data_IF_990380927045
#
_entry.id   IF_990380927045
#
_cell.length_a   1.000
_cell.length_b   1.000
_cell.length_c   1.000
_cell.angle_alpha   90.00
_cell.angle_beta   90.00
_cell.angle_gamma   90.00
#
_symmetry.space_group_name_H-M   'P 1'
#
loop_
_entity.id
_entity.type
_entity.pdbx_description
1 polymer ?
#
# COMPACT_ATOMS: atom_id res chain seq x y z
N UNK A 1 -5.48 19.36 4.61
CA UNK A 1 -4.73 19.09 4.40
C UNK A 1 -4.90 18.91 4.86
N UNK A 2 -5.29 18.49 5.15
CA UNK A 2 -5.35 18.69 4.54
C UNK A 2 -4.60 17.79 4.70
N UNK A 3 -5.46 17.41 5.31
CA UNK A 3 -5.41 16.88 6.01
C UNK A 3 -5.10 16.55 5.76
N UNK A 4 -5.26 16.77 5.70
CA UNK A 4 -5.13 16.08 5.97
C UNK A 4 -5.07 15.85 6.90
N UNK A 5 -5.06 16.06 6.55
CA UNK A 5 -5.69 15.62 7.64
C UNK A 5 -5.83 15.71 8.16
N UNK A 6 -6.30 15.67 7.82
CA UNK A 6 -6.50 15.87 8.56
C UNK A 6 -7.37 15.50 8.37
N UNK A 7 -6.96 15.45 7.52
CA UNK A 7 -7.36 15.08 8.00
C UNK A 7 -7.19 13.61 8.88
N UNK A 8 -6.87 14.17 9.10
CA UNK A 8 -6.50 13.06 10.10
C UNK A 8 -7.75 12.76 11.37
N UNK A 9 -8.58 13.93 11.51
CA UNK A 9 -9.84 13.55 11.73
C UNK A 9 -10.36 12.53 11.40
N UNK A 10 -10.68 12.10 10.20
CA UNK A 10 -11.13 11.30 9.63
C UNK A 10 -10.54 9.60 10.28
N UNK A 11 -9.48 10.01 10.54
CA UNK A 11 -8.60 8.69 11.59
C UNK A 11 -9.37 8.39 13.12
N UNK A 12 -9.68 9.43 13.84
CA UNK A 12 -10.49 9.16 14.36
C UNK A 12 -11.57 8.38 14.67
N UNK A 13 -12.28 9.11 13.47
CA UNK A 13 -13.98 8.36 13.11
C UNK A 13 -13.80 6.96 12.58
N UNK A 14 -12.39 6.41 11.96
CA UNK A 14 -12.20 5.15 11.85
C UNK A 14 -11.50 4.04 13.15
N UNK A 15 -11.59 4.77 13.92
CA UNK A 15 -11.76 3.77 14.92
C UNK A 15 -13.06 2.67 15.24
N UNK A 16 -12.92 1.66 15.38
CA UNK A 16 -14.16 1.28 15.41
C UNK A 16 -14.67 1.00 16.87
N UNK A 17 -15.77 0.53 16.80
CA UNK A 17 -16.73 -0.29 18.28
C UNK A 17 -15.81 -0.67 19.48
N UNK A 18 -14.35 -1.49 18.81
CA UNK A 18 -13.55 -2.42 19.83
C UNK A 18 -12.43 -1.24 20.37
N UNK A 19 -12.65 -0.36 20.00
CA UNK A 19 -11.15 0.72 19.95
C UNK A 19 -10.03 0.63 19.43
N UNK A 20 -10.55 -0.37 18.39
CA UNK A 20 -9.37 -0.40 17.00
C UNK A 20 -9.30 0.49 15.99
N UNK A 21 -8.08 1.10 15.56
CA UNK A 21 -8.09 1.47 14.12
C UNK A 21 -8.12 0.79 13.12
N UNK A 22 -8.33 1.00 11.73
CA UNK A 22 -8.58 0.67 10.94
C UNK A 22 -7.89 1.32 9.74
N UNK A 23 -6.84 0.88 8.84
CA UNK A 23 -6.44 0.90 7.45
C UNK A 23 -6.45 -0.12 6.67
N UNK A 24 -7.30 0.56 5.64
CA UNK A 24 -7.48 -0.66 4.74
C UNK A 24 -5.98 -1.02 3.82
N UNK A 25 -5.74 -2.25 3.74
CA UNK A 25 -4.74 -2.73 2.44
C UNK A 25 -4.91 -3.32 1.61
N UNK A 26 -4.78 -2.11 0.25
CA UNK A 26 -4.95 -2.97 -1.18
C UNK A 26 -3.91 -3.44 -1.66
N UNK A 27 -3.87 -4.64 -2.38
CA UNK A 27 -2.55 -5.11 -2.52
C UNK A 27 -2.94 -5.77 -3.88
N UNK A 28 -1.89 -6.01 -4.62
CA UNK A 28 -2.11 -6.08 -6.40
C UNK A 28 -0.58 -7.24 -5.93
N UNK A 29 -0.44 -8.45 -6.78
CA UNK A 29 0.37 -9.55 -6.49
C UNK A 29 0.11 -10.70 -7.62
N UNK A 30 1.24 -10.46 -8.74
CA UNK A 30 1.35 -11.12 -9.84
C UNK A 30 2.42 -12.59 -9.40
N UNK A 31 3.14 -12.95 -8.30
CA UNK A 31 4.11 -13.83 -8.25
C UNK A 31 3.62 -14.59 -7.08
N UNK A 32 2.60 -14.35 -6.40
CA UNK A 32 2.49 -14.52 -5.06
C UNK A 32 3.15 -13.51 -3.82
N UNK A 33 3.87 -12.88 -4.42
CA UNK A 33 5.29 -12.10 -3.54
C UNK A 33 4.10 -11.30 -2.23
N UNK A 34 4.06 -10.60 -3.46
CA UNK A 34 3.06 -9.31 -2.02
C UNK A 34 2.13 -10.00 -1.27
N UNK A 35 1.16 -10.88 -1.76
CA UNK A 35 0.25 -11.92 -0.94
C UNK A 35 0.63 -12.32 -0.25
N UNK A 36 1.98 -13.28 -0.20
CA UNK A 36 2.64 -13.79 1.30
C UNK A 36 2.91 -12.91 1.91
N UNK A 37 3.60 -11.66 1.92
CA UNK A 37 4.00 -10.48 2.54
C UNK A 37 2.58 -10.13 3.88
N UNK A 38 1.39 -9.73 2.67
CA UNK A 38 -0.04 -9.07 3.15
C UNK A 38 -0.76 -10.15 4.45
N UNK A 39 -0.45 -11.77 4.04
CA UNK A 39 -1.02 -12.81 4.71
C UNK A 39 0.11 -12.71 5.72
N UNK A 40 0.70 -11.97 6.40
CA UNK A 40 1.48 -12.95 7.32
C UNK A 40 1.21 -11.82 8.24
N UNK A 41 0.00 -10.52 7.90
CA UNK A 41 -0.33 -9.69 8.92
C UNK A 41 -1.89 -9.95 9.23
N UNK A 42 -1.84 -11.13 9.66
CA UNK A 42 -3.17 -11.53 9.91
C UNK A 42 -4.86 -10.64 10.83
N UNK A 43 -4.11 -9.49 11.42
CA UNK A 43 -4.85 -8.35 11.87
C UNK A 43 -4.80 -7.19 11.51
N UNK A 44 -4.73 -7.49 9.97
CA UNK A 44 -4.88 -6.46 9.61
C UNK A 44 -5.22 -6.53 7.67
N UNK A 45 -6.65 -6.00 7.63
CA UNK A 45 -7.75 -6.12 7.16
C UNK A 45 -7.18 -5.67 5.46
N UNK A 46 -7.41 -6.58 4.73
CA UNK A 46 -6.49 -6.43 3.14
C UNK A 46 -7.63 -6.94 2.53
N UNK A 47 -7.39 -6.58 0.91
CA UNK A 47 -8.04 -6.66 -0.36
C UNK A 47 -7.34 -6.47 -0.96
N UNK A 48 -7.68 -7.59 -2.10
CA UNK A 48 -6.53 -7.61 -3.58
C UNK A 48 -7.54 -6.72 -4.73
N UNK A 49 -6.58 -6.12 -5.27
CA UNK A 49 -7.28 -5.48 -6.07
C UNK A 49 -7.92 -6.27 -7.16
N UNK A 50 -8.57 -5.66 -8.11
CA UNK A 50 -9.52 -6.56 -9.27
C UNK A 50 -9.89 -5.11 -10.01
N UNK A 51 -10.54 -6.20 -11.18
CA UNK A 51 -10.42 -4.64 -12.44
C UNK A 51 -11.72 -3.53 -12.05
N UNK A 52 -12.41 -4.40 -11.33
CA UNK A 52 -13.45 -3.23 -11.16
C UNK A 52 -13.90 -2.68 -9.63
N UNK A 53 -12.93 -3.30 -8.96
CA UNK A 53 -12.80 -2.97 -7.44
C UNK A 53 -12.83 -1.07 -6.98
N UNK A 54 -14.22 -1.16 -6.21
CA UNK A 54 -13.94 0.20 -5.98
C UNK A 54 -14.45 0.42 -4.58
N UNK A 55 -13.69 1.31 -3.80
CA UNK A 55 -13.33 1.72 -2.30
C UNK A 55 -14.27 2.89 -1.66
N UNK A 56 -14.35 2.35 -0.46
CA UNK A 56 -14.96 4.24 -0.19
C UNK A 56 -14.43 4.11 1.31
N UNK A 57 -12.96 3.88 1.52
CA UNK A 57 -12.75 3.90 2.65
C UNK A 57 -10.96 4.02 2.41
N UNK A 58 -10.29 5.15 3.66
CA UNK A 58 -8.69 5.30 3.34
C UNK A 58 -8.07 3.72 2.92
N UNK A 59 -6.91 3.84 2.29
CA UNK A 59 -6.27 2.43 2.15
C UNK A 59 -4.92 3.07 1.83
N UNK A 60 -3.40 1.88 2.28
CA UNK A 60 -2.52 2.08 1.64
C UNK A 60 -2.91 0.93 0.54
N UNK A 61 -2.05 1.57 -0.13
CA UNK A 61 -1.65 0.29 -1.68
C UNK A 61 -0.08 -0.52 -1.40
N UNK A 62 -0.17 -1.67 -1.43
CA UNK A 62 1.02 -2.59 -1.36
C UNK A 62 1.01 -3.18 -2.80
N UNK A 63 1.72 -2.95 -3.79
CA UNK A 63 2.26 -3.33 -5.15
C UNK A 63 3.33 -3.93 -5.10
N UNK A 64 3.63 -4.73 -6.63
CA UNK A 64 4.71 -4.84 -7.22
C UNK A 64 5.03 -4.09 -8.43
N UNK A 65 6.81 -4.01 -8.63
CA UNK A 65 7.26 -3.41 -9.88
C UNK A 65 7.34 -4.15 -11.19
N UNK A 66 6.48 -4.36 -12.03
CA UNK A 66 6.89 -4.80 -13.24
C UNK A 66 7.92 -4.18 -14.46
N UNK A 67 8.40 -5.06 -15.06
CA UNK A 67 9.19 -4.33 -16.23
C UNK A 67 10.47 -3.56 -15.60
N UNK A 68 10.74 -2.84 -16.17
CA UNK A 68 11.98 -1.65 -15.81
C UNK A 68 11.52 -0.66 -14.75
N UNK A 69 10.39 -1.02 -13.56
CA UNK A 69 10.49 -0.09 -12.80
C UNK A 69 9.10 -0.04 -13.02
N UNK A 70 8.41 -0.08 -13.52
CA UNK A 70 7.42 0.51 -13.83
C UNK A 70 6.14 -0.27 -12.65
N UNK A 71 4.51 0.67 -12.94
CA UNK A 71 3.52 0.29 -12.12
C UNK A 71 2.37 -0.89 -12.94
N UNK A 72 2.06 -2.04 -12.48
CA UNK A 72 1.04 -2.95 -13.32
C UNK A 72 0.05 -2.34 -13.76
N UNK A 73 -0.35 -2.01 -14.50
CA UNK A 73 -1.32 -1.95 -15.51
C UNK A 73 -2.95 -2.24 -14.66
N UNK A 74 -2.76 -3.03 -14.03
CA UNK A 74 -4.11 -3.33 -13.05
C UNK A 74 -4.30 -2.19 -12.12
N UNK A 75 -2.85 -1.95 -11.91
CA UNK A 75 -2.79 -0.71 -10.23
C UNK A 75 -3.08 0.63 -10.52
N UNK A 76 -2.64 0.84 -12.08
CA UNK A 76 -2.82 1.95 -12.84
C UNK A 76 -4.05 2.23 -12.77
N UNK A 77 -5.14 1.22 -13.47
CA UNK A 77 -6.32 1.41 -13.73
C UNK A 77 -7.00 1.32 -12.46
N UNK A 78 -7.13 0.98 -10.99
CA UNK A 78 -7.63 0.89 -10.47
C UNK A 78 -7.51 2.30 -9.45
N UNK A 79 -6.06 3.10 -9.61
CA UNK A 79 -5.89 4.14 -9.04
C UNK A 79 -6.73 4.97 -9.30
N UNK A 80 -6.78 4.75 -10.99
CA UNK A 80 -7.74 5.79 -11.43
C UNK A 80 -9.13 6.35 -10.91
N UNK A 81 -9.83 4.92 -10.54
CA UNK A 81 -10.84 5.45 -9.82
C UNK A 81 -11.03 5.10 -8.47
N UNK A 82 -10.00 5.37 -7.95
CA UNK A 82 -9.38 5.06 -5.75
C UNK A 82 -8.72 5.65 -5.57
N UNK A 83 -8.06 6.84 -6.31
CA UNK A 83 -6.75 7.62 -5.59
C UNK A 83 -7.06 8.93 -4.82
N UNK A 84 -8.22 8.72 -4.64
CA UNK A 84 -8.91 10.03 -3.36
C UNK A 84 -8.88 9.56 -2.72
N UNK A 85 -8.46 8.04 -1.85
CA UNK A 85 -8.16 7.58 -0.98
C UNK A 85 -7.32 7.03 -0.13
N UNK A 86 -6.06 7.04 -1.48
CA UNK A 86 -5.19 6.82 -1.44
C UNK A 86 -4.12 7.58 -0.23
N UNK A 87 -3.43 6.74 0.95
CA UNK A 87 -2.93 7.31 2.09
C UNK A 87 -1.60 6.80 1.92
N UNK A 88 -0.73 5.83 1.42
CA UNK A 88 0.86 5.96 0.67
C UNK A 88 0.91 4.57 0.17
N UNK A 89 2.02 4.54 -0.09
CA UNK A 89 1.83 3.20 -0.84
C UNK A 89 3.42 2.64 -0.60
N UNK A 90 3.31 1.22 -0.45
CA UNK A 90 4.87 0.29 -0.66
C UNK A 90 4.85 -0.22 -1.53
N UNK A 91 5.99 -0.75 -1.65
CA UNK A 91 6.36 -1.76 -3.40
C UNK A 91 7.32 -2.76 -2.73
N UNK A 92 6.96 -3.58 -3.67
CA UNK A 92 7.89 -5.44 -3.97
C UNK A 92 8.16 -5.00 -5.21
N UNK A 93 9.91 -5.46 -5.21
CA UNK A 93 10.61 -5.40 -6.35
C UNK A 93 12.01 -6.46 -6.05
N UNK A 94 12.97 -5.94 -6.87
CA UNK A 94 14.09 -6.98 -7.07
C UNK A 94 15.04 -5.88 -7.05
N UNK A 95 16.68 -6.20 -5.87
CA UNK A 95 17.28 -5.37 -5.72
C UNK A 95 18.28 -5.35 -6.87
N UNK A 96 18.67 -6.94 -7.94
CA UNK A 96 19.10 -6.62 -8.88
C UNK A 96 18.96 -5.35 -9.66
N UNK A 97 17.96 -4.87 -9.91
CA UNK A 97 17.31 -3.90 -11.06
C UNK A 97 18.33 -2.48 -10.59
N UNK A 98 18.50 -2.37 -8.94
CA UNK A 98 19.35 -0.89 -9.06
C UNK A 98 18.37 0.08 -8.43
N UNK A 99 18.55 1.20 -9.42
CA UNK A 99 17.47 1.90 -9.08
C UNK A 99 16.43 2.05 -9.60
N UNK A 100 15.88 1.17 -10.29
CA UNK A 100 14.55 0.72 -10.20
C UNK A 100 14.03 -0.65 -9.54
N UNK A 101 14.81 -0.61 -8.50
CA UNK A 101 14.61 -1.51 -7.01
C UNK A 101 12.89 -0.61 -7.16
N UNK A 102 11.94 -1.62 -6.73
CA UNK A 102 10.62 -1.15 -6.27
C UNK A 102 10.46 0.91 -7.24
N UNK A 103 10.82 0.80 -7.96
CA UNK A 103 10.26 1.97 -8.42
C UNK A 103 8.58 2.70 -8.66
N UNK A 104 8.19 1.33 -8.94
CA UNK A 104 6.79 1.78 -8.20
C UNK A 104 5.68 2.26 -7.49
N UNK A 105 6.36 2.33 -6.60
CA UNK A 105 5.97 3.16 -5.64
C UNK A 105 6.59 4.95 -5.68
N UNK A 106 7.94 4.73 -6.41
CA UNK A 106 7.78 6.26 -6.36
C UNK A 106 7.09 6.79 -7.33
N UNK A 107 6.86 6.05 -9.30
CA UNK A 107 6.33 6.47 -9.74
C UNK A 107 4.70 6.91 -9.24
N UNK A 108 4.14 6.35 -8.45
CA UNK A 108 2.50 6.50 -7.57
C UNK A 108 2.68 7.57 -7.06
N UNK A 109 3.72 7.43 -5.72
CA UNK A 109 4.15 8.64 -4.98
C UNK A 109 4.19 10.15 -5.57
N UNK A 110 4.81 10.04 -6.71
CA UNK A 110 4.74 11.21 -7.32
C UNK A 110 3.54 11.97 -8.08
N UNK A 111 2.82 10.79 -8.55
CA UNK A 111 1.55 10.78 -9.62
C UNK A 111 0.65 11.47 -8.47
N UNK A 112 0.26 10.89 -7.02
CA UNK A 112 -0.92 10.94 -6.62
C UNK A 112 -0.14 11.72 -5.19
N UNK A 113 0.68 12.09 -4.88
CA UNK A 113 1.25 13.32 -4.16
C UNK A 113 0.83 12.35 -2.26
N UNK A 114 1.24 11.09 -2.47
CA UNK A 114 1.57 10.08 -1.19
C UNK A 114 2.41 9.95 -0.96
N UNK A 115 3.32 9.50 0.48
CA UNK A 115 4.56 8.84 0.66
C UNK A 115 4.94 7.64 0.55
N UNK A 116 5.87 7.44 0.04
CA UNK A 116 6.27 6.09 0.02
C UNK A 116 6.74 5.46 1.01
N UNK A 117 5.69 4.28 1.79
CA UNK A 117 6.00 3.97 3.14
C UNK A 117 7.15 2.87 3.33
N UNK A 118 7.46 2.01 2.28
CA UNK A 118 8.62 1.26 2.17
C UNK A 118 8.62 0.36 0.98
N UNK A 119 9.88 -0.18 0.75
CA UNK A 119 10.26 -0.98 -0.26
C UNK A 119 10.88 -1.88 -0.04
N UNK A 120 10.43 -3.75 -0.15
CA UNK A 120 10.82 -4.57 -0.05
C UNK A 120 11.03 -5.44 -0.91
N UNK A 121 11.78 -6.41 -1.03
CA UNK A 121 12.39 -7.34 -1.99
C UNK A 121 11.60 -8.57 -1.71
N UNK A 122 10.79 -9.17 -3.12
CA UNK A 122 10.18 -10.06 -3.63
C UNK A 122 8.73 -10.40 -2.20
N UNK A 123 8.93 -11.26 -1.43
CA UNK A 123 7.97 -11.59 -0.41
C UNK A 123 8.29 -10.58 0.93
N UNK A 124 9.57 -10.03 1.38
CA UNK A 124 10.10 -9.77 2.59
C UNK A 124 10.71 -10.64 3.26
N UNK A 125 11.36 -10.06 3.99
CA UNK A 125 11.76 -10.12 5.05
C UNK A 125 11.17 -10.42 6.69
N UNK A 126 11.44 -11.08 7.69
CA UNK A 126 11.05 -11.04 9.18
C UNK A 126 11.04 -9.44 9.10
N UNK A 127 12.57 -8.79 8.94
CA UNK A 127 12.72 -7.29 9.32
C UNK A 127 11.81 -6.64 8.39
N UNK A 128 11.51 -7.02 7.48
CA UNK A 128 10.53 -5.72 6.21
C UNK A 128 9.02 -6.07 6.95
N UNK A 129 8.72 -7.30 7.25
CA UNK A 129 7.55 -7.07 8.17
C UNK A 129 7.33 -6.62 9.45
N UNK A 130 8.24 -6.65 10.14
CA UNK A 130 7.94 -6.09 11.11
C UNK A 130 7.99 -4.24 10.97
N UNK A 131 9.03 -3.73 10.03
CA UNK A 131 8.90 -2.86 9.87
C UNK A 131 7.35 -2.42 8.89
N UNK A 132 6.93 -2.63 8.28
CA UNK A 132 6.12 -2.72 7.63
C UNK A 132 4.56 -2.35 8.97
N UNK A 133 4.34 -3.39 10.31
CA UNK A 133 3.40 -3.49 10.94
C UNK A 133 3.91 -2.14 11.93
N UNK A 134 5.45 -1.60 11.84
CA UNK A 134 5.52 -0.41 12.92
C UNK A 134 5.00 1.09 11.80
N UNK A 135 5.43 0.88 10.99
CA UNK A 135 4.47 2.04 9.89
C UNK A 135 3.21 2.18 9.72
N UNK A 136 2.45 0.60 10.09
CA UNK A 136 1.13 1.21 10.01
C UNK A 136 0.69 1.39 11.20
N UNK A 137 0.91 1.01 12.31
CA UNK A 137 0.86 1.74 13.47
C UNK A 137 0.82 2.90 13.62
N UNK A 138 1.53 3.50 12.78
CA UNK A 138 2.18 5.18 12.92
C UNK A 138 0.76 5.81 12.30
N UNK A 139 0.19 5.32 11.34
CA UNK A 139 -0.75 5.52 10.55
C UNK A 139 -1.98 5.80 11.13
N UNK A 140 -2.37 4.60 11.30
CA UNK A 140 -3.95 4.47 11.80
C UNK A 140 -4.10 4.82 13.33
#
# INVERSE_FOLDING_TARGET
>A
MGLYSIRICPFSALKNSQGGTFMLVAFASKTSNVERFIKSFPDIKSVKITDNLLLEEDFILVTYTTGFGQVPQLVEDFLTKNNKYLRGVAASGNRNWGDMFAKSADVISDKYNVPVLMKFELSGTINDRKKFESIYSQIV
#
